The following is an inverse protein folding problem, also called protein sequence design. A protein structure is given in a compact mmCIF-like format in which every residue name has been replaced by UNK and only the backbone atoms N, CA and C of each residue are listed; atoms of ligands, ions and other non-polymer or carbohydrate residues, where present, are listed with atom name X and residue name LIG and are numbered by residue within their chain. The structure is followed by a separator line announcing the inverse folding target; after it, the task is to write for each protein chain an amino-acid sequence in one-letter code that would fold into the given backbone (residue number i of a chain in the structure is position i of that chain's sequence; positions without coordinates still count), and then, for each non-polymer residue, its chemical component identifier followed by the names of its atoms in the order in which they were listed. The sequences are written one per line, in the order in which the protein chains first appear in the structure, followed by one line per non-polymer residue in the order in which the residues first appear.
data_IF_082753724143
#
_entry.id   IF_082753724143
#
_cell.length_a   1.000
_cell.length_b   1.000
_cell.length_c   1.000
_cell.angle_alpha   90.00
_cell.angle_beta   90.00
_cell.angle_gamma   90.00
#
_symmetry.space_group_name_H-M   'P 1'
#
loop_
_entity.id
_entity.type
_entity.pdbx_description
1 polymer ?
#
# COMPACT_ATOMS: atom_id res chain seq x y z
N UNK A 1 14.45 4.64 -18.72
CA UNK A 1 14.58 5.60 -17.68
C UNK A 1 12.98 5.51 -16.89
N UNK A 2 12.44 4.52 -17.52
CA UNK A 2 10.73 4.37 -16.23
C UNK A 2 11.07 2.41 -15.80
N UNK A 3 11.54 1.74 -16.80
CA UNK A 3 11.98 0.57 -15.80
C UNK A 3 12.71 0.54 -14.66
N UNK A 4 14.13 1.42 -14.71
CA UNK A 4 14.44 1.68 -13.09
C UNK A 4 13.36 2.10 -12.15
N UNK A 5 12.90 2.73 -12.25
CA UNK A 5 11.76 3.29 -11.61
C UNK A 5 10.95 2.05 -11.25
N UNK A 6 9.84 1.55 -11.99
CA UNK A 6 9.14 0.23 -11.66
C UNK A 6 9.98 -0.58 -11.06
N UNK A 7 10.87 -1.02 -11.16
CA UNK A 7 11.57 -2.35 -10.50
C UNK A 7 11.79 -1.92 -9.17
N UNK A 8 12.46 -0.47 -8.98
CA UNK A 8 12.27 -0.09 -7.88
C UNK A 8 11.36 0.03 -6.59
N UNK A 9 10.39 0.11 -7.37
CA UNK A 9 8.80 0.57 -6.94
C UNK A 9 8.25 -0.94 -6.68
N UNK A 10 7.98 -2.08 -7.58
CA UNK A 10 7.80 -3.52 -7.16
C UNK A 10 8.42 -4.17 -6.14
N UNK A 11 10.41 -3.70 -5.84
CA UNK A 11 11.22 -4.16 -5.05
C UNK A 11 10.14 -3.70 -3.62
N UNK A 12 10.49 -1.99 -3.38
CA UNK A 12 9.86 -1.65 -2.33
C UNK A 12 8.61 -2.09 -1.53
N UNK A 13 7.98 -2.32 -2.60
CA UNK A 13 5.38 -2.87 -2.49
C UNK A 13 6.34 -4.01 -2.16
N UNK A 14 7.14 -5.00 -2.83
CA UNK A 14 7.28 -6.40 -2.03
C UNK A 14 7.96 -6.23 -0.58
N UNK A 15 8.88 -5.59 0.04
CA UNK A 15 9.27 -5.16 1.02
C UNK A 15 7.78 -4.78 2.21
N UNK A 16 7.05 -4.01 1.87
CA UNK A 16 5.97 -3.72 2.66
C UNK A 16 5.16 -4.91 3.29
N UNK A 17 4.83 -5.48 1.69
CA UNK A 17 4.10 -6.50 1.73
C UNK A 17 4.41 -7.47 2.67
N UNK A 18 5.73 -7.96 2.44
CA UNK A 18 6.23 -9.06 3.53
C UNK A 18 6.07 -8.49 4.72
N UNK A 19 6.85 -7.29 5.07
CA UNK A 19 6.66 -6.48 6.48
C UNK A 19 5.44 -6.19 7.49
N UNK A 20 4.48 -5.98 6.47
CA UNK A 20 3.24 -6.02 6.80
C UNK A 20 2.00 -7.25 6.88
N UNK A 21 2.92 -8.17 6.89
CA UNK A 21 1.69 -8.91 6.12
C UNK A 21 0.77 -9.16 5.27
N UNK A 22 0.96 -8.04 4.13
CA UNK A 22 -0.55 -7.59 3.25
C UNK A 22 -0.48 -9.08 2.23
N UNK A 23 -2.03 -8.20 1.75
CA UNK A 23 -2.36 -9.21 0.16
C UNK A 23 -1.45 -8.76 -0.52
N UNK A 24 -0.65 -9.77 -1.22
CA UNK A 24 0.14 -9.63 -2.25
C UNK A 24 -0.62 -8.65 -3.93
N UNK A 25 -1.33 -9.54 -4.12
CA UNK A 25 -2.17 -9.06 -5.38
C UNK A 25 -3.24 -7.64 -5.15
N UNK A 26 -3.83 -8.02 -3.93
CA UNK A 26 -4.67 -6.61 -3.60
C UNK A 26 -3.75 -5.28 -3.23
N UNK A 27 -2.77 -5.65 -2.62
CA UNK A 27 -2.10 -4.05 -2.92
C UNK A 27 -1.46 -3.67 -4.01
N UNK A 28 -1.09 -4.82 -4.75
CA UNK A 28 -0.38 -4.15 -6.01
C UNK A 28 -1.85 -3.45 -7.04
N UNK A 29 -3.16 -4.40 -6.63
CA UNK A 29 -3.64 -3.38 -7.83
C UNK A 29 -4.51 -2.06 -6.73
N UNK A 30 -4.37 -2.06 -5.56
CA UNK A 30 -4.54 -1.00 -4.50
C UNK A 30 -3.36 0.27 -5.10
N UNK A 31 -2.08 0.00 -5.26
CA UNK A 31 -1.44 1.01 -5.82
C UNK A 31 -1.52 1.63 -6.82
N UNK A 32 -1.52 0.44 -8.23
CA UNK A 32 -1.69 0.82 -9.38
C UNK A 32 -3.02 1.50 -9.41
N UNK A 33 -4.18 1.20 -8.70
CA UNK A 33 -5.36 2.15 -8.84
C UNK A 33 -5.26 3.50 -8.57
N UNK A 34 -4.41 3.63 -7.15
CA UNK A 34 -3.79 4.83 -7.04
C UNK A 34 -2.67 5.75 -7.54
N UNK A 35 -2.26 5.46 -8.30
CA UNK A 35 -1.41 6.07 -9.72
C UNK A 35 -1.86 5.96 -10.55
N UNK A 36 -2.93 5.32 -11.18
CA UNK A 36 -3.76 6.03 -11.99
C UNK A 36 -5.17 6.78 -11.81
N UNK A 37 -5.22 6.85 -10.40
CA UNK A 37 -6.28 7.59 -10.40
C UNK A 37 -5.42 9.25 -9.95
N UNK A 38 -4.00 9.07 -9.43
CA UNK A 38 -3.36 10.13 -9.17
C UNK A 38 -3.67 10.62 -7.52
N UNK A 39 -3.95 9.78 -6.75
CA UNK A 39 -4.56 10.04 -5.37
C UNK A 39 -4.16 8.71 -4.17
N UNK A 40 -3.98 8.74 -3.66
CA UNK A 40 -4.12 7.04 -3.06
C UNK A 40 -5.65 7.47 -1.82
N UNK A 41 -6.34 6.48 -2.24
CA UNK A 41 -7.59 5.80 -1.30
C UNK A 41 -7.53 5.49 0.17
N UNK A 42 -6.69 5.97 1.04
CA UNK A 42 -7.00 5.00 2.22
C UNK A 42 -8.61 5.36 2.89
N UNK A 43 -9.04 6.13 2.54
CA UNK A 43 -10.22 6.80 3.01
C UNK A 43 -11.65 5.35 2.16
N UNK A 44 -12.17 4.60 2.64
CA UNK A 44 -12.96 3.01 2.36
C UNK A 44 -12.83 1.89 2.66
N UNK A 45 -13.52 1.08 2.14
CA UNK A 45 -13.26 -0.44 2.16
C UNK A 45 -11.95 -0.90 1.50
N UNK A 46 -11.87 -0.25 0.57
CA UNK A 46 -10.06 -0.93 -0.29
C UNK A 46 -9.30 -1.10 0.26
N UNK A 47 -8.36 -0.15 1.32
CA UNK A 47 -7.25 -0.70 2.06
C UNK A 47 -7.41 -1.80 3.05
N UNK A 48 -8.70 -2.26 3.87
CA UNK A 48 -9.23 -3.05 4.31
C UNK A 48 -9.19 -4.49 3.78
N UNK A 49 -9.01 -4.45 2.22
CA UNK A 49 -9.07 -5.76 1.29
C UNK A 49 -7.60 -5.57 0.95
N UNK A 50 -6.76 -5.03 1.26
CA UNK A 50 -5.19 -5.17 1.32
C UNK A 50 -4.62 -6.00 2.40
N UNK A 51 -5.51 -5.88 3.91
CA UNK A 51 -4.93 -6.11 4.71
C UNK A 51 -5.26 -7.79 5.08
N UNK A 52 -4.64 -8.51 5.88
CA UNK A 52 -4.91 -9.85 5.97
C UNK A 52 -6.07 -9.87 6.82
N UNK A 53 -7.22 -10.93 6.84
CA UNK A 53 -8.57 -11.48 7.29
C UNK A 53 -8.12 -11.15 8.75
N UNK A 54 -8.41 -9.98 9.79
CA UNK A 54 -8.42 -10.32 11.18
C UNK A 54 -9.63 -11.42 11.85
N UNK A 55 -8.94 -12.35 12.59
CA UNK A 55 -10.15 -13.04 13.03
C UNK A 55 -10.80 -12.41 14.00
N UNK A 56 -12.18 -12.85 13.71
CA UNK A 56 -13.48 -12.11 14.72
C UNK A 56 -12.81 -12.67 15.99
N UNK A 57 -12.13 -13.40 16.55
CA UNK A 57 -12.11 -13.75 17.80
C UNK A 57 -10.98 -13.11 18.49
N UNK A 58 -10.38 -12.47 18.34
CA UNK A 58 -9.09 -11.60 18.44
C UNK A 58 -9.27 -10.43 19.51
N UNK A 59 -9.30 -10.61 20.68
CA UNK A 59 -9.53 -9.32 21.58
C UNK A 59 -8.39 -7.93 21.24
N UNK A 60 -7.71 -8.51 19.92
CA UNK A 60 -6.82 -7.06 19.30
C UNK A 60 -7.33 -5.81 19.03
N UNK A 61 -7.13 -5.19 20.02
CA UNK A 61 -7.31 -3.59 19.46
C UNK A 61 -6.29 -3.17 18.03
N UNK A 62 -5.49 -4.16 17.61
CA UNK A 62 -4.07 -3.79 16.66
C UNK A 62 -4.78 -3.86 15.38
N UNK A 63 -6.16 -3.89 14.99
CA UNK A 63 -6.41 -3.75 13.32
C UNK A 63 -6.33 -2.47 13.26
N UNK A 64 -6.84 -1.59 13.93
CA UNK A 64 -6.88 -0.15 13.51
C UNK A 64 -5.58 0.50 13.22
N UNK A 65 -4.72 0.00 14.35
CA UNK A 65 -3.16 0.52 14.47
C UNK A 65 -2.44 -0.25 12.76
N UNK A 66 -2.73 -1.46 12.80
CA UNK A 66 -2.29 -1.98 11.55
C UNK A 66 -2.62 -1.25 10.40
N UNK A 67 -3.90 -0.90 10.19
CA UNK A 67 -4.63 -0.61 9.25
C UNK A 67 -3.49 1.28 9.06
N UNK A 68 -3.59 1.78 10.14
CA UNK A 68 -2.79 3.45 10.57
C UNK A 68 -1.52 3.19 9.54
N UNK A 69 -0.60 2.69 10.25
CA UNK A 69 0.60 1.98 10.53
C UNK A 69 0.72 1.30 8.35
N UNK A 70 -0.27 1.24 8.03
CA UNK A 70 -0.44 0.68 6.44
C UNK A 70 -0.64 1.74 5.17
N UNK A 71 -1.82 2.31 5.78
CA UNK A 71 -1.94 3.37 5.23
C UNK A 71 -0.64 4.41 5.16
N UNK A 72 -0.12 4.69 6.14
CA UNK A 72 1.12 5.55 6.43
C UNK A 72 2.02 5.62 5.54
N UNK A 73 2.46 3.89 5.07
CA UNK A 73 3.49 2.88 5.05
C UNK A 73 3.18 3.28 3.29
N UNK A 74 1.93 2.81 3.34
CA UNK A 74 1.72 3.00 1.41
C UNK A 74 1.51 4.13 0.72
N UNK A 75 1.07 5.45 2.07
CA UNK A 75 1.30 7.09 0.97
C UNK A 75 2.47 7.35 1.40
N UNK A 76 3.35 7.27 2.51
CA UNK A 76 4.66 7.82 2.13
C UNK A 76 5.40 6.63 0.99
N UNK A 77 5.06 5.49 -0.02
CA UNK A 77 5.61 5.02 -0.87
C UNK A 77 4.98 5.72 -1.87
N UNK A 78 3.83 6.00 -2.29
CA UNK A 78 2.87 6.51 -2.90
C UNK A 78 3.68 8.35 -3.19
N UNK A 79 3.93 9.05 -2.53
CA UNK A 79 4.14 10.28 -2.61
C UNK A 79 5.66 10.42 -3.17
N UNK A 80 6.15 9.38 -2.52
CA UNK A 80 7.59 9.38 -2.81
C UNK A 80 8.07 8.99 -4.71
N UNK A 81 7.54 8.21 -5.08
CA UNK A 81 6.68 7.44 -6.07
C UNK A 81 6.19 8.43 -7.19
N UNK A 82 4.72 9.00 -7.06
CA UNK A 82 4.22 10.07 -7.68
C UNK A 82 5.32 11.51 -7.76
N UNK A 83 5.62 11.78 -6.52
CA UNK A 83 6.38 13.04 -6.61
C UNK A 83 7.71 12.73 -7.86
N UNK A 84 8.19 11.73 -7.87
CA UNK A 84 9.53 11.20 -8.87
C UNK A 84 9.15 11.44 -10.07
N UNK A 85 7.58 10.73 -10.41
CA UNK A 85 7.00 10.59 -11.72
C UNK A 85 6.51 12.37 -12.03
N UNK A 86 6.09 12.78 -10.92
CA UNK A 86 5.31 14.21 -12.15
C UNK A 86 6.34 15.44 -11.50
N UNK A 87 7.34 15.40 -11.47
CA UNK A 87 8.39 16.13 -11.52
C UNK A 87 9.98 16.38 -12.93
N UNK A 88 8.62 15.28 -13.60
CA UNK A 88 9.27 15.41 -15.19
C UNK A 88 8.58 15.66 -16.21
#
# INVERSE_FOLDING_TARGET
MTAYLEAQREKELGEIIAAENLKPEETAQFIDAAFREGSIRASGTAITKVLPPVSRFSKEKNHGEKKRRVVQKLGEFFERFFGLVSKR
#
